data_IF_464417565904
#
_entry.id   IF_464417565904
#
_cell.length_a   1.000
_cell.length_b   1.000
_cell.length_c   1.000
_cell.angle_alpha   90.00
_cell.angle_beta   90.00
_cell.angle_gamma   90.00
#
_symmetry.space_group_name_H-M   'P 1'
#
loop_
_entity.id
_entity.type
_entity.pdbx_description
1 polymer ?
#
# COMPACT_ATOMS: atom_id res chain seq x y z
N UNK A 1 50.08 -17.73 -26.96
CA UNK A 1 48.45 -17.89 -26.96
C UNK A 1 48.02 -17.49 -25.31
N UNK A 2 47.65 -15.97 -25.30
CA UNK A 2 47.62 -15.54 -23.99
C UNK A 2 46.19 -14.60 -23.69
N UNK A 3 45.67 -15.21 -22.27
CA UNK A 3 44.27 -15.11 -22.09
C UNK A 3 43.54 -13.60 -22.00
N UNK A 4 42.75 -13.01 -22.63
CA UNK A 4 42.35 -12.21 -22.33
C UNK A 4 41.41 -12.10 -21.38
N UNK A 5 41.81 -11.06 -20.05
CA UNK A 5 40.49 -10.96 -18.76
C UNK A 5 40.11 -10.29 -19.05
N UNK A 6 38.56 -10.49 -19.68
CA UNK A 6 37.69 -9.62 -19.50
C UNK A 6 37.22 -8.11 -18.71
N UNK A 7 37.56 -8.67 -17.56
CA UNK A 7 37.42 -7.71 -16.19
C UNK A 7 38.58 -6.90 -15.69
N UNK A 8 38.73 -5.74 -16.60
CA UNK A 8 39.59 -4.64 -16.18
C UNK A 8 38.67 -3.23 -17.10
N UNK A 9 37.71 -3.37 -15.87
CA UNK A 9 36.84 -2.45 -16.14
C UNK A 9 37.60 -0.61 -15.09
N UNK A 10 37.67 -0.03 -15.75
CA UNK A 10 38.28 1.16 -15.51
C UNK A 10 37.27 1.70 -14.89
N UNK A 11 37.51 1.20 -13.12
CA UNK A 11 37.05 2.00 -12.38
C UNK A 11 37.84 3.67 -12.33
N UNK A 12 37.24 4.27 -13.14
CA UNK A 12 37.52 6.11 -12.83
C UNK A 12 36.90 5.70 -11.25
N UNK A 13 37.58 6.30 -10.13
CA UNK A 13 37.29 6.28 -8.93
C UNK A 13 36.19 7.93 -8.91
N UNK A 14 35.44 7.69 -9.23
CA UNK A 14 34.47 9.26 -9.29
C UNK A 14 34.44 9.71 -8.17
N UNK A 15 34.88 10.92 -7.76
CA UNK A 15 34.82 11.49 -6.87
C UNK A 15 33.19 11.97 -6.44
N UNK A 16 32.46 12.02 -5.54
CA UNK A 16 31.25 12.53 -5.69
C UNK A 16 29.92 11.86 -5.81
N UNK A 17 29.86 10.83 -5.30
CA UNK A 17 28.51 9.96 -4.75
C UNK A 17 28.36 10.56 -3.79
N UNK A 18 29.15 10.59 -2.95
CA UNK A 18 28.93 10.93 -1.28
C UNK A 18 28.44 12.60 -1.20
N UNK A 19 29.12 13.33 -2.07
CA UNK A 19 28.87 14.97 -1.90
C UNK A 19 26.80 15.37 -2.25
N UNK A 20 26.47 14.60 -3.24
CA UNK A 20 25.36 14.29 -3.47
C UNK A 20 24.01 13.98 -2.34
N UNK A 21 23.77 12.74 -2.18
CA UNK A 21 23.48 12.31 -0.99
C UNK A 21 23.71 13.03 0.56
N UNK A 22 25.51 13.61 0.65
CA UNK A 22 25.24 15.10 1.89
C UNK A 22 24.08 16.57 2.02
N UNK A 23 24.00 16.81 0.15
CA UNK A 23 22.76 17.64 -0.22
C UNK A 23 22.13 17.70 0.80
N UNK A 24 21.40 16.13 0.74
CA UNK A 24 19.91 16.26 1.19
C UNK A 24 19.48 15.88 2.56
N UNK A 25 20.40 15.97 3.81
CA UNK A 25 20.18 15.90 5.18
C UNK A 25 20.92 17.33 5.68
N UNK A 26 21.24 18.05 4.93
CA UNK A 26 21.78 19.56 5.15
C UNK A 26 20.30 20.45 5.50
N UNK A 27 19.89 21.31 6.38
CA UNK A 27 19.05 22.20 6.94
C UNK A 27 18.21 22.93 5.71
N UNK A 28 19.14 23.34 4.82
CA UNK A 28 19.25 23.85 3.10
C UNK A 28 18.16 22.92 2.64
N UNK A 29 19.02 22.14 2.08
CA UNK A 29 18.59 20.84 1.15
C UNK A 29 17.10 20.32 1.77
N UNK A 30 16.82 19.83 2.80
CA UNK A 30 15.45 19.79 3.16
C UNK A 30 14.90 20.71 3.46
N UNK A 31 15.06 22.50 2.88
CA UNK A 31 14.01 23.71 2.80
C UNK A 31 13.81 23.51 1.14
N UNK A 32 14.81 23.00 0.49
CA UNK A 32 14.59 22.79 -1.00
C UNK A 32 13.47 22.06 -1.18
N UNK A 33 13.87 21.00 -0.93
CA UNK A 33 12.81 19.64 -0.85
C UNK A 33 12.08 20.00 -0.63
N UNK A 34 11.50 20.33 0.72
CA UNK A 34 9.40 21.14 0.40
C UNK A 34 9.32 21.95 0.12
N UNK A 35 10.17 22.90 -0.69
CA UNK A 35 9.70 23.52 -1.47
C UNK A 35 9.51 23.72 -2.68
N UNK A 36 10.54 22.60 -3.06
CA UNK A 36 9.95 21.42 -4.73
C UNK A 36 8.99 20.51 -4.77
N UNK A 37 8.60 19.96 -3.24
CA UNK A 37 7.43 19.17 -3.09
C UNK A 37 6.69 19.80 -3.45
N UNK A 38 5.48 18.14 -3.97
CA UNK A 38 4.16 18.33 -3.95
C UNK A 38 3.08 18.99 -3.27
N UNK A 39 2.36 20.07 -2.93
CA UNK A 39 1.42 19.90 -2.24
C UNK A 39 0.81 19.16 -1.59
N UNK A 40 0.19 19.00 -0.54
CA UNK A 40 -0.84 17.77 0.15
C UNK A 40 -2.40 18.33 -0.55
N UNK A 41 -2.71 19.39 -0.65
CA UNK A 41 -3.42 19.80 -1.71
C UNK A 41 -3.72 19.13 -3.37
N UNK A 42 -2.75 19.63 -4.05
CA UNK A 42 -2.32 19.21 -5.14
C UNK A 42 -2.65 17.35 -5.23
N UNK A 43 -2.07 16.85 -4.09
CA UNK A 43 -2.00 15.49 -3.79
C UNK A 43 -2.91 14.72 -4.49
N UNK A 44 -3.97 15.52 -3.05
CA UNK A 44 -4.87 14.93 -3.10
C UNK A 44 -6.02 15.48 -4.06
N UNK A 45 -6.08 16.05 -5.29
CA UNK A 45 -6.89 16.72 -6.28
C UNK A 45 -6.37 15.65 -7.21
N UNK A 46 -4.86 14.77 -7.34
CA UNK A 46 -4.35 13.99 -8.18
C UNK A 46 -5.17 12.77 -7.64
N UNK A 47 -5.28 12.27 -6.66
CA UNK A 47 -5.87 10.81 -6.29
C UNK A 47 -7.34 11.19 -6.03
N UNK A 48 -8.26 12.22 -6.32
CA UNK A 48 -9.38 12.14 -6.46
C UNK A 48 -9.76 11.85 -7.90
N UNK A 49 -9.05 12.71 -8.64
CA UNK A 49 -8.91 12.64 -10.21
C UNK A 49 -8.64 11.39 -11.15
N UNK A 50 -7.34 10.51 -10.26
CA UNK A 50 -7.66 8.83 -10.35
C UNK A 50 -8.66 7.90 -9.85
N UNK A 51 -9.25 8.36 -8.90
CA UNK A 51 -10.56 7.72 -8.91
C UNK A 51 -10.14 6.86 -7.56
N UNK A 52 -8.85 7.64 -6.83
CA UNK A 52 -8.77 6.89 -5.24
C UNK A 52 -9.32 8.09 -4.04
N UNK A 53 -10.37 7.35 -3.66
CA UNK A 53 -11.02 8.25 -2.24
C UNK A 53 -10.84 7.72 -1.09
N UNK A 54 -10.07 8.41 -0.45
CA UNK A 54 -10.01 8.23 1.42
C UNK A 54 -11.45 7.90 1.63
N UNK A 55 -11.82 6.40 2.17
CA UNK A 55 -13.07 5.99 2.85
C UNK A 55 -12.37 5.34 3.96
N UNK A 56 -12.95 5.48 5.51
CA UNK A 56 -12.73 4.84 6.68
C UNK A 56 -13.53 3.36 6.48
N UNK A 57 -12.05 2.22 5.97
CA UNK A 57 -12.20 0.49 6.16
C UNK A 57 -12.28 0.32 7.36
N UNK A 58 -13.87 0.55 8.22
CA UNK A 58 -14.42 -0.57 9.35
C UNK A 58 -13.91 -2.07 9.24
N UNK A 59 -12.79 -2.49 9.85
CA UNK A 59 -12.76 -4.07 10.36
C UNK A 59 -14.31 -4.67 10.44
N UNK A 60 -14.24 -5.87 9.81
CA UNK A 60 -15.58 -6.75 9.59
C UNK A 60 -16.91 -5.69 9.36
N UNK A 61 -16.45 -4.96 8.48
CA UNK A 61 -17.48 -4.78 7.74
C UNK A 61 -17.88 -5.18 5.95
N UNK A 62 -18.06 -5.96 5.28
CA UNK A 62 -17.90 -6.13 4.38
C UNK A 62 -18.71 -5.59 3.23
N UNK A 63 -18.11 -4.92 2.23
CA UNK A 63 -19.00 -3.43 1.25
C UNK A 63 -20.07 -4.10 0.32
N UNK A 64 -19.67 -5.50 0.24
CA UNK A 64 -21.01 -5.66 -0.81
C UNK A 64 -21.75 -6.76 0.01
N UNK A 65 -22.38 -6.23 1.71
CA UNK A 65 -23.82 -6.67 2.40
C UNK A 65 -23.62 -8.14 2.07
N UNK A 66 -22.61 -9.72 2.35
CA UNK A 66 -22.65 -10.49 2.25
C UNK A 66 -22.94 -11.11 0.97
N UNK A 67 -23.38 -10.41 -0.52
CA UNK A 67 -23.70 -10.64 -1.13
C UNK A 67 -23.40 -12.08 -2.16
N UNK A 68 -21.98 -12.82 -1.61
CA UNK A 68 -21.93 -14.23 -1.83
C UNK A 68 -22.37 -14.96 -2.06
N UNK A 69 -22.76 -15.56 -3.49
CA UNK A 69 -23.90 -16.63 -3.15
C UNK A 69 -23.32 -18.00 -3.10
N UNK A 70 -22.16 -18.39 -2.47
CA UNK A 70 -21.71 -19.03 -1.84
C UNK A 70 -22.20 -18.96 -0.44
N UNK A 71 -22.25 -18.25 0.24
CA UNK A 71 -21.77 -17.87 1.37
C UNK A 71 -23.36 -17.89 1.48
N UNK A 72 -24.18 -16.85 0.90
CA UNK A 72 -25.63 -17.01 1.22
C UNK A 72 -26.43 -18.46 1.19
N UNK A 73 -26.03 -19.35 0.37
CA UNK A 73 -26.43 -20.42 0.44
C UNK A 73 -25.57 -21.75 1.20
N UNK A 74 -24.69 -21.39 1.81
CA UNK A 74 -24.31 -21.79 3.00
C UNK A 74 -25.41 -21.43 4.03
N UNK A 75 -24.93 -20.16 4.41
CA UNK A 75 -26.05 -19.68 5.62
C UNK A 75 -27.52 -20.30 5.08
N UNK A 76 -28.18 -20.24 4.04
CA UNK A 76 -29.68 -20.67 4.53
C UNK A 76 -29.73 -22.31 4.43
N UNK A 77 -28.71 -22.77 3.69
CA UNK A 77 -28.83 -24.60 3.86
C UNK A 77 -28.31 -25.36 4.84
N UNK A 78 -27.29 -24.47 5.60
CA UNK A 78 -26.50 -25.14 6.71
C UNK A 78 -26.86 -24.43 7.81
N UNK A 79 -26.13 -22.96 8.36
CA UNK A 79 -25.89 -22.62 9.27
C UNK A 79 -27.38 -22.03 9.75
N UNK A 80 -28.29 -21.55 9.44
CA UNK A 80 -29.84 -21.33 9.96
C UNK A 80 -29.99 -22.54 10.77
N UNK A 81 -30.54 -23.58 9.73
CA UNK A 81 -30.99 -24.77 10.21
C UNK A 81 -30.09 -25.90 11.38
N UNK A 82 -28.85 -25.37 11.58
CA UNK A 82 -27.96 -26.00 12.71
C UNK A 82 -28.46 -25.08 13.86
N UNK A 83 -28.77 -23.56 13.65
CA UNK A 83 -29.08 -22.90 14.45
C UNK A 83 -30.14 -23.05 14.86
N UNK A 84 -31.39 -23.48 14.53
CA UNK A 84 -32.60 -23.30 14.79
C UNK A 84 -32.97 -24.09 16.10
N UNK A 85 -32.69 -25.02 16.35
CA UNK A 85 -32.59 -26.29 17.45
C UNK A 85 -31.54 -25.77 18.73
N UNK A 86 -30.77 -24.80 18.54
CA UNK A 86 -30.14 -24.32 19.65
C UNK A 86 -30.29 -22.78 20.20
N UNK A 87 -31.19 -22.33 19.45
CA UNK A 87 -32.10 -20.89 19.79
C UNK A 87 -32.80 -21.21 21.45
N UNK A 88 -33.56 -22.06 21.64
CA UNK A 88 -34.09 -22.09 23.53
C UNK A 88 -32.88 -22.27 24.14
N UNK A 89 -31.79 -22.55 23.59
CA UNK A 89 -30.61 -21.92 25.16
C UNK A 89 -29.79 -21.22 24.62
N UNK A 90 -30.11 -20.11 23.45
CA UNK A 90 -29.05 -18.69 23.36
C UNK A 90 -29.67 -18.00 24.13
N UNK A 91 -29.08 -17.32 25.19
CA UNK A 91 -29.71 -16.73 26.30
C UNK A 91 -29.97 -15.31 24.43
N UNK A 92 -31.00 -14.44 25.77
CA UNK A 92 -31.56 -13.47 25.23
C UNK A 92 -30.96 -11.96 24.97
#
# INVERSE_FOLDING_TARGET
MTITNYWRGTYRDSPNNDIQQNQFYTIDGIQQRIKNALSSRSAHSWLTKLGWNWKEVRKAVYKDGHECPNIQQYRQNIFLPQMEPLKPYMME
#
